data_IF_910193325461
#
_entry.id   IF_910193325461
#
_cell.length_a   1.000
_cell.length_b   1.000
_cell.length_c   1.000
_cell.angle_alpha   90.00
_cell.angle_beta   90.00
_cell.angle_gamma   90.00
#
_symmetry.space_group_name_H-M   'P 1'
#
loop_
_entity.id
_entity.type
_entity.pdbx_description
1 polymer ?
#
# COMPACT_ATOMS: atom_id res chain seq x y z
N UNK A 1 12.66 -0.54 26.93
CA UNK A 1 12.57 -1.67 25.70
C UNK A 1 11.26 -1.41 25.00
N UNK A 2 10.50 -0.11 24.38
CA UNK A 2 9.75 0.30 23.79
C UNK A 2 10.27 0.85 23.01
N UNK A 3 12.23 0.89 22.27
CA UNK A 3 12.68 1.61 21.50
C UNK A 3 12.62 1.46 20.00
N UNK A 4 11.63 0.44 19.48
CA UNK A 4 11.66 -0.87 18.11
C UNK A 4 10.48 -0.44 17.59
N UNK A 5 10.53 0.97 16.88
CA UNK A 5 8.57 0.71 16.32
C UNK A 5 8.38 0.07 15.28
N UNK A 6 9.52 0.42 14.18
CA UNK A 6 9.47 -0.42 13.08
C UNK A 6 10.32 -1.36 12.59
N UNK A 7 10.95 -2.31 13.32
CA UNK A 7 11.70 -3.23 12.38
C UNK A 7 11.65 -4.02 11.67
N UNK A 8 12.27 -4.27 10.60
CA UNK A 8 12.44 -5.63 9.96
C UNK A 8 11.26 -7.05 10.51
N UNK A 9 11.22 -7.07 11.29
CA UNK A 9 10.10 -8.58 11.93
C UNK A 9 9.04 -8.13 12.04
N UNK A 10 8.71 -6.94 12.71
CA UNK A 10 7.12 -6.22 12.39
C UNK A 10 6.97 -5.45 10.57
N UNK A 11 7.86 -5.57 10.21
CA UNK A 11 7.72 -5.14 8.78
C UNK A 11 7.61 -6.26 7.36
N UNK A 12 8.01 -7.43 8.10
CA UNK A 12 8.04 -8.22 7.89
C UNK A 12 6.13 -8.96 7.75
N UNK A 13 5.28 -8.39 8.75
CA UNK A 13 4.22 -8.62 9.19
C UNK A 13 3.23 -8.26 8.35
N UNK A 14 1.88 -9.12 7.49
CA UNK A 14 0.99 -8.61 6.75
C UNK A 14 0.57 -6.60 7.77
N UNK A 15 0.50 -6.85 9.21
CA UNK A 15 -0.14 -5.61 10.10
C UNK A 15 1.15 -4.54 9.20
N UNK A 16 2.11 -4.77 9.83
CA UNK A 16 3.70 -4.23 9.45
C UNK A 16 3.80 -3.30 8.31
N UNK A 17 3.51 -4.14 6.77
CA UNK A 17 3.54 -3.47 5.80
C UNK A 17 2.24 -2.81 4.91
N UNK A 18 1.08 -3.35 5.71
CA UNK A 18 -0.17 -2.01 5.55
C UNK A 18 0.21 -0.80 6.61
N UNK A 19 0.42 -1.05 7.83
CA UNK A 19 0.73 0.36 8.41
C UNK A 19 1.84 1.39 7.62
N UNK A 20 2.84 0.61 7.16
CA UNK A 20 3.92 1.40 6.25
C UNK A 20 3.58 1.70 5.00
N UNK A 21 3.16 0.99 4.49
CA UNK A 21 2.27 1.35 3.05
C UNK A 21 1.38 2.79 3.28
N UNK A 22 0.48 2.27 3.83
CA UNK A 22 -0.53 3.62 4.24
C UNK A 22 -0.13 4.57 4.86
N UNK A 23 0.87 4.81 5.85
CA UNK A 23 1.71 6.03 6.14
C UNK A 23 2.74 6.77 4.47
N UNK A 24 3.22 6.03 4.24
CA UNK A 24 4.06 6.24 2.64
C UNK A 24 2.66 7.08 2.11
N UNK A 25 1.72 6.29 1.60
CA UNK A 25 0.63 6.91 0.71
C UNK A 25 -0.22 8.41 0.86
N UNK A 26 0.14 8.29 2.68
CA UNK A 26 -0.73 9.38 3.10
C UNK A 26 -0.32 10.20 3.02
N UNK A 27 0.86 10.55 3.04
CA UNK A 27 2.25 11.81 3.08
C UNK A 27 1.94 12.12 1.26
N UNK A 28 2.49 11.01 0.61
CA UNK A 28 2.77 11.32 -0.65
C UNK A 28 1.11 11.32 -2.08
N UNK A 29 0.49 11.02 -1.33
CA UNK A 29 -0.91 10.81 -2.31
C UNK A 29 -1.40 12.38 -2.67
N UNK A 30 -1.14 13.42 -2.04
CA UNK A 30 -1.59 14.82 -2.40
C UNK A 30 -0.54 15.28 -3.71
N UNK A 31 0.21 14.58 -3.33
CA UNK A 31 1.79 14.81 -5.06
C UNK A 31 1.31 14.07 -5.99
N UNK A 32 1.04 12.90 -6.24
CA UNK A 32 0.96 12.49 -7.23
C UNK A 32 -0.84 12.86 -7.24
N UNK A 33 -1.64 12.89 -6.93
CA UNK A 33 -3.10 13.13 -7.16
C UNK A 33 -2.92 14.40 -7.72
N UNK A 34 -2.07 15.82 -7.13
CA UNK A 34 -2.17 16.97 -7.86
C UNK A 34 -1.64 17.05 -9.81
N UNK A 35 -0.23 15.51 -9.45
CA UNK A 35 -0.03 15.74 -11.01
C UNK A 35 0.02 14.64 -12.06
N UNK A 36 -0.63 13.50 -11.50
CA UNK A 36 -1.30 12.60 -12.52
C UNK A 36 -3.24 12.09 -12.19
N UNK A 37 -3.77 12.84 -11.21
CA UNK A 37 -4.98 12.19 -10.78
C UNK A 37 -5.14 11.15 -9.88
N UNK A 38 -6.71 10.91 -9.96
CA UNK A 38 -6.51 10.09 -8.82
C UNK A 38 -6.52 8.45 -8.80
N UNK A 39 -6.46 8.08 -10.84
CA UNK A 39 -6.31 6.39 -10.93
C UNK A 39 -4.84 6.55 -10.42
N UNK A 40 -3.66 7.19 -10.53
CA UNK A 40 -2.54 7.37 -10.33
C UNK A 40 -1.99 7.04 -8.93
N UNK A 41 -2.94 7.37 -8.02
CA UNK A 41 -2.64 7.11 -6.41
C UNK A 41 -2.75 5.44 -6.40
N UNK A 42 -3.94 5.00 -6.81
CA UNK A 42 -4.05 3.44 -6.61
C UNK A 42 -3.19 2.74 -7.19
N UNK A 43 -2.37 3.04 -8.52
CA UNK A 43 -1.18 2.41 -9.32
C UNK A 43 0.13 2.44 -8.34
N UNK A 44 0.32 3.99 -7.74
CA UNK A 44 1.46 4.46 -6.53
C UNK A 44 1.59 3.64 -5.74
N UNK A 45 0.10 3.28 -5.25
CA UNK A 45 0.50 2.69 -3.76
C UNK A 45 0.24 1.31 -4.11
N UNK A 46 0.28 0.52 -5.17
CA UNK A 46 0.39 -0.74 -5.34
C UNK A 46 1.92 -0.78 -5.58
N UNK A 47 2.40 -0.24 -6.50
CA UNK A 47 3.85 0.13 -6.48
C UNK A 47 4.71 0.01 -5.19
N UNK A 48 4.58 0.67 -4.51
CA UNK A 48 4.85 1.06 -2.98
C UNK A 48 4.65 -0.22 -1.94
N UNK A 49 3.37 -1.08 -2.37
CA UNK A 49 3.22 -1.84 -1.11
C UNK A 49 4.22 -3.52 -1.86
N UNK A 50 4.64 -3.62 -3.51
CA UNK A 50 5.42 -4.91 -4.07
C UNK A 50 6.60 -4.22 -3.59
N UNK A 51 7.25 -3.08 -3.67
CA UNK A 51 8.25 -2.91 -2.80
C UNK A 51 8.72 -3.21 -1.60
N UNK A 52 8.24 -2.87 -0.34
CA UNK A 52 8.39 -2.96 0.49
C UNK A 52 7.85 -4.40 0.89
N UNK A 53 6.94 -5.18 0.35
CA UNK A 53 6.81 -6.52 0.45
C UNK A 53 8.02 -7.81 0.03
N UNK A 54 8.33 -6.98 -1.13
CA UNK A 54 9.58 -7.46 -1.86
C UNK A 54 10.80 -7.80 -0.89
N UNK A 55 11.11 -6.23 -0.26
CA UNK A 55 12.52 -6.57 0.86
C UNK A 55 11.90 -7.02 1.88
N UNK A 56 10.51 -6.57 2.67
CA UNK A 56 10.29 -7.46 3.87
C UNK A 56 10.01 -8.58 4.42
N UNK A 57 9.08 -8.67 3.37
CA UNK A 57 8.42 -9.97 3.30
C UNK A 57 8.23 -11.29 2.04
N UNK A 58 9.66 -11.40 1.93
CA UNK A 58 10.16 -12.18 0.54
C UNK A 58 9.63 -13.62 1.06
N UNK A 59 8.46 -14.74 0.44
CA UNK A 59 7.84 -15.64 0.72
C UNK A 59 8.21 -16.37 -0.33
N UNK A 60 9.40 -17.48 0.10
CA UNK A 60 9.85 -18.76 -0.77
C UNK A 60 10.70 -17.71 -1.70
N UNK A 61 11.58 -18.79 -2.71
CA UNK A 61 12.51 -19.16 -3.91
C UNK A 61 11.69 -19.16 -5.04
N UNK A 62 12.49 -18.46 -6.35
CA UNK A 62 11.53 -19.07 -7.59
C UNK A 62 10.23 -18.95 -7.98
N UNK A 63 9.84 -19.33 -8.93
CA UNK A 63 8.51 -18.61 -9.79
C UNK A 63 7.75 -18.42 -8.63
N UNK A 64 7.03 -20.07 -8.19
CA UNK A 64 6.85 -19.45 -6.93
C UNK A 64 6.12 -18.25 -5.98
N UNK A 65 7.66 -18.19 -4.89
CA UNK A 65 7.66 -16.77 -4.32
C UNK A 65 7.77 -15.58 -5.10
N UNK A 66 7.83 -15.61 -6.17
CA UNK A 66 7.56 -14.60 -6.77
C UNK A 66 6.04 -14.23 -7.09
N UNK A 67 5.00 -15.11 -7.38
CA UNK A 67 3.97 -14.65 -7.76
C UNK A 67 2.79 -14.55 -6.27
N UNK A 68 3.58 -14.75 -4.77
CA UNK A 68 3.05 -14.91 -4.05
C UNK A 68 3.17 -13.73 -3.53
N UNK A 69 4.89 -13.48 -3.08
CA UNK A 69 5.00 -11.76 -3.28
C UNK A 69 4.14 -10.48 -4.50
N UNK A 70 3.65 -11.17 -5.22
CA UNK A 70 2.73 -10.32 -5.51
C UNK A 70 1.25 -10.43 -4.94
N UNK A 71 0.83 -11.65 -4.90
CA UNK A 71 -0.67 -11.22 -4.69
C UNK A 71 -0.49 -10.63 -3.00
N UNK A 72 0.27 -11.05 -2.13
CA UNK A 72 0.70 -10.25 -0.80
C UNK A 72 0.50 -8.60 -1.18
N UNK A 73 1.33 -8.57 -2.35
CA UNK A 73 1.10 -6.90 -2.34
C UNK A 73 0.25 -6.66 -2.73
N UNK A 74 -0.56 -7.35 -3.93
CA UNK A 74 -1.86 -6.52 -4.03
C UNK A 74 -3.15 -6.46 -2.76
N UNK A 75 -3.23 -7.61 -2.07
CA UNK A 75 -3.74 -7.43 -0.68
C UNK A 75 -3.31 -6.17 0.18
N UNK A 76 -2.15 -6.17 0.50
CA UNK A 76 -1.30 -4.77 1.31
C UNK A 76 -2.18 -3.64 0.72
N UNK A 77 -1.83 -3.50 -0.58
CA UNK A 77 -2.23 -2.20 -0.91
C UNK A 77 -3.59 -1.86 -1.15
N UNK A 78 -4.51 -2.70 -1.04
CA UNK A 78 -6.32 -2.79 -1.05
C UNK A 78 -6.77 -2.14 0.35
N UNK A 79 -5.52 -3.09 1.25
CA UNK A 79 -5.79 -2.75 3.02
C UNK A 79 -5.20 -1.08 2.77
N UNK A 80 -3.96 -0.85 2.80
CA UNK A 80 -3.38 0.44 2.92
C UNK A 80 -4.23 1.45 2.01
N UNK A 81 -5.20 1.80 0.95
CA UNK A 81 -5.87 2.51 0.49
C UNK A 81 -6.97 2.82 1.76
N UNK A 82 -7.24 1.75 2.45
CA UNK A 82 -8.38 1.86 3.15
C UNK A 82 -9.47 1.15 1.77
N UNK A 83 -10.22 0.10 2.20
CA UNK A 83 -11.47 -0.44 1.85
C UNK A 83 -12.23 0.47 1.64
N UNK A 84 -12.31 1.83 2.55
CA UNK A 84 -13.31 2.97 2.24
C UNK A 84 -13.61 3.19 0.95
N UNK A 85 -11.96 3.58 0.64
CA UNK A 85 -12.69 4.76 -0.78
C UNK A 85 -12.82 3.62 -1.58
N UNK A 86 -12.84 2.70 -1.84
CA UNK A 86 -12.99 1.92 -2.71
C UNK A 86 -14.87 1.02 -2.45
N UNK A 87 -15.07 1.34 -1.31
CA UNK A 87 -16.50 1.15 -0.70
C UNK A 87 -17.42 2.05 -0.54
N UNK A 88 -17.04 3.21 0.02
CA UNK A 88 -17.68 4.22 0.21
C UNK A 88 -17.84 5.37 -0.85
N UNK A 89 -16.92 5.45 -2.05
CA UNK A 89 -17.41 6.06 -3.46
C UNK A 89 -16.66 5.06 -4.50
N UNK A 90 -17.29 4.20 -4.91
CA UNK A 90 -16.86 3.54 -5.62
C UNK A 90 -17.34 4.54 -7.53
N UNK A 91 -17.92 5.19 -7.52
CA UNK A 91 -17.88 6.25 -8.38
C UNK A 91 -17.04 7.56 -8.69
N UNK A 92 -16.18 7.46 -7.56
CA UNK A 92 -15.56 9.46 -7.50
C UNK A 92 -16.34 10.49 -7.92
N UNK A 93 -17.30 10.93 -7.16
CA UNK A 93 -18.17 11.62 -6.99
C UNK A 93 -17.96 12.71 -5.95
N UNK A 94 -16.69 13.15 -5.80
CA UNK A 94 -15.95 14.06 -5.15
C UNK A 94 -16.86 15.50 -5.44
N UNK A 95 -17.85 15.76 -4.92
CA UNK A 95 -18.47 16.95 -5.45
C UNK A 95 -17.70 18.43 -4.98
N UNK A 96 -17.42 18.65 -6.40
CA UNK A 96 -16.63 20.04 -5.86
C UNK A 96 -17.45 21.01 -4.90
N UNK A 97 -17.04 21.15 -3.82
CA UNK A 97 -17.63 22.62 -2.97
C UNK A 97 -17.24 23.80 -4.01
N UNK A 98 -18.21 24.50 -4.23
CA UNK A 98 -18.06 25.46 -5.11
C UNK A 98 -17.73 26.43 -4.09
#
# INVERSE_FOLDING_TARGET
MYDNFMTPDVLGTFTGLVVATSIIVQFTKSFIKKGFGDGAVRFYTFIISLILTFVFAKSGSGVQGVILTLINAILISFAAMGGYEVVSDPRAEKQKIK
#
